data_IF_849230366339
#
_entry.id   IF_849230366339
#
_cell.length_a   1.000
_cell.length_b   1.000
_cell.length_c   1.000
_cell.angle_alpha   90.00
_cell.angle_beta   90.00
_cell.angle_gamma   90.00
#
_symmetry.space_group_name_H-M   'P 1'
#
loop_
_entity.id
_entity.type
_entity.pdbx_description
1 polymer ?
#
# COMPACT_ATOMS: atom_id res chain seq x y z
N UNK A 1 -1.73 19.10 27.53
CA UNK A 1 -3.03 18.52 26.57
C UNK A 1 -3.35 16.96 27.35
N UNK A 2 -4.46 16.58 27.52
CA UNK A 2 -4.70 15.41 27.47
C UNK A 2 -5.08 14.62 26.58
N UNK A 3 -4.35 12.89 26.96
CA UNK A 3 -3.94 12.37 25.80
C UNK A 3 -5.20 11.48 25.38
N UNK A 4 -5.81 11.76 23.78
CA UNK A 4 -6.62 11.49 23.56
C UNK A 4 -6.20 9.98 23.20
N UNK A 5 -7.27 8.88 23.90
CA UNK A 5 -6.84 7.50 23.23
C UNK A 5 -8.00 7.11 21.48
N UNK A 6 -6.60 6.97 20.92
CA UNK A 6 -7.76 6.87 19.56
C UNK A 6 -7.48 5.46 19.03
N UNK A 7 -7.28 4.52 20.05
CA UNK A 7 -7.67 2.93 19.65
C UNK A 7 -8.82 2.39 18.93
N UNK A 8 -8.94 1.66 18.27
CA UNK A 8 -9.98 0.78 17.19
C UNK A 8 -9.59 1.25 16.02
N UNK A 9 -10.67 1.06 15.43
CA UNK A 9 -10.66 1.16 13.46
C UNK A 9 -10.99 2.32 12.80
N UNK A 10 -11.02 3.00 12.41
CA UNK A 10 -11.12 4.39 11.66
C UNK A 10 -10.98 4.52 10.26
N UNK A 11 -12.29 4.60 9.66
CA UNK A 11 -12.37 4.54 7.80
C UNK A 11 -12.36 5.64 7.71
N UNK A 12 -11.31 5.75 6.51
CA UNK A 12 -11.57 7.19 5.76
C UNK A 12 -11.42 6.98 4.26
N UNK A 13 -13.04 6.75 4.02
CA UNK A 13 -12.92 6.42 2.41
C UNK A 13 -13.01 7.49 1.44
N UNK A 14 -12.89 8.27 1.56
CA UNK A 14 -12.19 9.57 0.58
C UNK A 14 -11.06 9.62 0.62
N UNK A 15 -10.32 8.86 1.58
CA UNK A 15 -8.88 8.35 0.64
C UNK A 15 -8.40 6.86 0.66
N UNK A 16 -9.28 6.00 0.79
CA UNK A 16 -9.44 4.61 0.84
C UNK A 16 -8.42 4.11 1.47
N UNK A 17 -8.83 4.53 2.99
CA UNK A 17 -8.36 4.07 4.02
C UNK A 17 -8.81 3.55 4.65
N UNK A 18 -8.57 1.73 5.24
CA UNK A 18 -8.94 1.24 7.10
C UNK A 18 -7.65 1.62 7.81
N UNK A 19 -7.83 2.57 9.28
CA UNK A 19 -6.28 2.18 10.15
C UNK A 19 -7.49 1.53 10.86
N UNK A 20 -6.39 0.73 11.61
CA UNK A 20 -6.62 -0.02 13.05
C UNK A 20 -5.70 0.96 14.07
N UNK A 21 -5.53 1.04 14.82
CA UNK A 21 -5.03 1.85 15.95
C UNK A 21 -4.76 0.91 17.48
N UNK A 22 -3.83 0.43 18.18
CA UNK A 22 -3.75 -0.01 19.10
C UNK A 22 -2.78 -0.10 19.92
N UNK A 23 -2.53 0.78 21.21
CA UNK A 23 -2.14 0.98 22.03
C UNK A 23 -0.52 1.99 21.41
N UNK A 24 0.78 1.32 20.91
CA UNK A 24 2.07 1.72 20.47
C UNK A 24 2.12 1.31 19.13
N UNK A 25 0.88 1.02 18.11
CA UNK A 25 1.03 0.68 16.74
C UNK A 25 -0.08 1.32 15.99
N UNK A 26 -0.01 1.25 14.42
CA UNK A 26 -1.00 1.60 14.04
C UNK A 26 -0.84 0.64 12.81
N UNK A 27 -2.08 0.01 12.24
CA UNK A 27 -2.07 -0.62 10.76
C UNK A 27 -2.54 0.13 10.14
N UNK A 28 -2.07 0.45 8.46
CA UNK A 28 -2.98 1.23 7.60
C UNK A 28 -3.33 0.53 6.45
N UNK A 29 -4.32 0.40 5.92
CA UNK A 29 -4.59 -0.23 4.65
C UNK A 29 -4.85 0.98 3.58
N UNK A 30 -4.89 0.96 2.48
CA UNK A 30 -4.63 1.46 2.07
C UNK A 30 -4.95 1.25 0.49
N UNK A 31 -5.70 1.86 -0.97
CA UNK A 31 -6.21 1.12 -1.69
C UNK A 31 -6.26 2.77 -2.59
N UNK A 32 -7.04 2.61 -4.15
CA UNK A 32 -7.44 3.39 -4.94
C UNK A 32 -8.40 3.14 -6.14
N UNK A 33 -9.34 3.92 -6.07
CA UNK A 33 -10.39 3.70 -6.92
C UNK A 33 -10.34 4.30 -8.44
N UNK A 34 -11.53 4.31 -9.41
CA UNK A 34 -11.26 5.29 -10.40
C UNK A 34 -11.75 6.25 -10.24
N UNK A 35 -11.52 7.24 -9.07
CA UNK A 35 -11.77 8.31 -8.42
C UNK A 35 -10.72 8.95 -7.54
N UNK A 36 -9.88 8.03 -6.94
CA UNK A 36 -8.84 8.22 -6.35
C UNK A 36 -7.77 7.79 -6.24
N UNK A 37 -6.68 8.35 -6.30
CA UNK A 37 -5.18 7.98 -7.50
C UNK A 37 -4.33 6.79 -6.09
N UNK A 38 -3.68 6.05 -6.37
CA UNK A 38 -2.74 4.71 -5.42
C UNK A 38 -1.66 5.84 -5.35
N UNK A 39 -1.24 6.48 -6.16
CA UNK A 39 -0.03 7.18 -5.95
C UNK A 39 0.30 8.48 -6.20
N UNK A 40 0.74 9.62 -5.82
CA UNK A 40 1.42 10.78 -6.71
C UNK A 40 2.85 10.31 -6.73
N UNK A 41 3.31 10.69 -8.13
CA UNK A 41 4.67 10.46 -8.90
C UNK A 41 4.89 12.18 -9.38
N UNK A 42 6.05 12.47 -9.32
CA UNK A 42 6.58 13.72 -10.16
C UNK A 42 7.86 13.59 -10.91
N UNK A 43 8.13 14.40 -11.47
CA UNK A 43 9.63 13.89 -12.56
C UNK A 43 11.02 13.51 -11.92
N UNK A 44 10.97 13.94 -10.12
CA UNK A 44 12.26 13.99 -9.58
C UNK A 44 11.62 13.33 -8.21
N UNK A 45 10.20 13.18 -8.03
CA UNK A 45 9.86 12.61 -6.38
C UNK A 45 9.18 11.43 -6.53
N UNK A 46 9.23 10.38 -6.00
CA UNK A 46 8.60 9.06 -5.52
C UNK A 46 8.43 8.03 -6.77
N UNK A 47 9.62 8.03 -8.24
CA UNK A 47 9.61 7.09 -9.28
C UNK A 47 9.09 6.13 -9.01
N UNK A 48 9.03 5.28 -8.27
CA UNK A 48 9.29 4.11 -8.14
C UNK A 48 7.62 3.61 -7.05
N UNK A 49 6.69 4.44 -6.92
CA UNK A 49 5.95 4.39 -5.77
C UNK A 49 4.66 3.59 -6.52
N UNK A 50 4.72 3.04 -7.84
CA UNK A 50 3.61 2.30 -8.28
C UNK A 50 2.53 1.44 -7.66
N UNK A 51 3.19 1.02 -6.88
CA UNK A 51 2.54 -0.27 -6.16
C UNK A 51 1.73 0.43 -4.62
N UNK A 52 2.01 1.78 -3.67
CA UNK A 52 2.02 2.30 -2.75
C UNK A 52 0.09 2.23 -2.51
N UNK A 53 -0.59 1.91 -3.34
CA UNK A 53 -1.94 2.13 -3.57
C UNK A 53 -2.42 0.60 -3.56
N UNK A 54 -2.18 -0.44 -4.07
CA UNK A 54 -2.21 -1.76 -4.59
C UNK A 54 -2.90 -2.63 -3.56
N UNK A 55 -3.80 -2.08 -2.52
CA UNK A 55 -3.82 -2.45 -1.69
C UNK A 55 -2.91 -3.00 -0.35
N UNK A 56 -1.96 -1.76 0.02
CA UNK A 56 -0.89 -1.92 0.58
C UNK A 56 -2.00 -2.36 2.63
N UNK A 57 -0.91 -2.86 2.56
CA UNK A 57 -1.50 -2.91 4.49
C UNK A 57 0.16 -2.52 5.55
N UNK A 58 0.68 -1.35 5.75
CA UNK A 58 1.70 -0.90 6.67
C UNK A 58 1.52 -1.04 8.04
N UNK A 59 2.07 -1.61 8.90
CA UNK A 59 2.10 -1.41 10.16
C UNK A 59 3.49 -0.64 10.93
N UNK A 60 2.79 0.15 11.46
CA UNK A 60 3.84 1.40 11.68
C UNK A 60 3.90 1.48 13.15
N UNK A 61 5.25 1.13 14.08
CA UNK A 61 5.56 1.47 15.33
C UNK A 61 5.91 2.33 15.90
N UNK A 62 6.29 2.95 17.05
CA UNK A 62 6.71 4.18 17.71
C UNK A 62 7.97 4.95 16.97
N UNK A 63 8.84 3.88 17.00
CA UNK A 63 9.79 4.13 16.21
C UNK A 63 9.73 3.99 14.82
N UNK A 64 10.41 4.71 13.99
CA UNK A 64 10.31 4.85 12.46
C UNK A 64 11.83 3.35 11.76
N UNK A 65 12.34 3.11 12.98
CA UNK A 65 13.46 1.81 12.95
C UNK A 65 12.66 0.63 13.08
N UNK A 66 11.76 0.44 14.03
CA UNK A 66 10.81 -0.64 14.74
C UNK A 66 9.81 -0.86 13.47
N UNK A 67 9.70 0.17 12.41
CA UNK A 67 8.74 -0.17 11.51
C UNK A 67 9.42 -1.03 10.34
N UNK A 68 10.97 -0.50 10.24
CA UNK A 68 12.00 -1.08 9.45
C UNK A 68 11.74 -0.40 7.85
N UNK A 69 11.49 1.08 7.60
CA UNK A 69 11.45 1.86 6.56
C UNK A 69 12.87 2.99 6.98
N UNK A 70 13.14 2.61 5.54
CA UNK A 70 15.19 2.87 5.72
C UNK A 70 14.78 4.41 4.68
N UNK A 71 15.62 5.51 5.49
CA UNK A 71 15.57 6.61 5.00
C UNK A 71 16.24 6.60 3.43
N UNK A 72 15.42 7.68 2.46
CA UNK A 72 16.00 8.17 1.16
C UNK A 72 15.06 6.86 0.40
N UNK A 73 15.13 5.50 0.69
CA UNK A 73 14.82 4.36 0.27
C UNK A 73 15.50 3.12 -0.26
N UNK A 74 17.09 3.53 -0.01
CA UNK A 74 18.08 2.96 -0.18
C UNK A 74 18.10 1.53 -0.40
N UNK A 75 17.71 0.46 -0.83
CA UNK A 75 17.73 -0.81 -0.85
C UNK A 75 16.50 -1.06 -0.34
N UNK A 76 15.83 -0.22 -0.48
CA UNK A 76 13.98 -1.11 -0.51
C UNK A 76 13.48 -1.30 -1.87
N UNK A 77 13.00 -2.42 -1.88
CA UNK A 77 12.76 -2.81 -3.08
C UNK A 77 11.20 -2.88 -3.20
N UNK A 78 11.21 -1.61 -4.49
CA UNK A 78 9.63 -1.05 -4.35
C UNK A 78 8.49 -1.97 -5.34
N UNK A 79 9.10 -3.18 -5.95
CA UNK A 79 8.25 -4.66 -6.17
C UNK A 79 7.23 -4.70 -4.64
N UNK A 80 7.52 -4.44 -3.48
CA UNK A 80 7.81 -5.64 -2.43
C UNK A 80 6.63 -4.72 -1.16
N UNK A 81 5.85 -3.66 -2.03
CA UNK A 81 5.35 -2.91 -0.91
C UNK A 81 4.51 -3.50 0.42
N UNK A 82 4.52 -3.54 1.27
CA UNK A 82 3.76 -4.50 2.44
C UNK A 82 2.46 -4.53 2.21
N UNK A 83 2.08 -6.00 2.43
CA UNK A 83 0.36 -6.12 2.03
C UNK A 83 -0.01 -6.27 0.71
N UNK A 84 0.51 -5.21 -0.30
CA UNK A 84 -0.10 -5.38 -1.90
C UNK A 84 -0.08 -6.68 -2.82
N UNK A 85 -0.90 -6.66 -3.35
CA UNK A 85 -0.59 -7.53 -4.61
C UNK A 85 0.50 -7.19 -5.88
N UNK A 86 1.30 -7.18 -6.39
CA UNK A 86 2.20 -6.53 -7.32
C UNK A 86 2.54 -7.73 -7.97
N UNK A 87 2.94 -7.33 -9.57
CA UNK A 87 4.10 -7.43 -10.63
C UNK A 87 5.29 -7.18 -10.24
N UNK A 88 6.33 -8.42 -9.77
CA UNK A 88 7.40 -8.13 -9.24
C UNK A 88 8.54 -8.10 -10.93
N UNK A 89 8.57 -7.00 -11.30
CA UNK A 89 9.05 -6.20 -12.56
C UNK A 89 10.65 -7.07 -12.39
N UNK A 90 11.32 -8.15 -13.27
CA UNK A 90 12.51 -7.93 -12.83
C UNK A 90 13.59 -6.56 -13.57
N UNK A 91 13.65 -5.98 -14.88
CA UNK A 91 13.51 -4.50 -15.33
C UNK A 91 12.98 -3.70 -14.46
N UNK A 92 13.71 -2.85 -13.91
CA UNK A 92 13.53 -1.86 -12.45
C UNK A 92 12.62 -0.94 -13.09
N UNK A 93 13.53 -0.23 -14.18
CA UNK A 93 12.53 0.67 -14.79
C UNK A 93 11.31 0.78 -15.28
N UNK A 94 10.69 -0.55 -15.20
CA UNK A 94 9.30 -0.33 -15.90
C UNK A 94 8.55 -0.52 -14.49
N UNK A 95 8.81 -0.50 -12.94
CA UNK A 95 8.32 0.28 -12.13
C UNK A 95 7.72 2.37 -12.08
N UNK A 96 8.79 2.43 -12.75
CA UNK A 96 8.71 3.73 -12.74
C UNK A 96 8.13 4.58 -14.03
N UNK A 97 7.23 5.76 -14.56
CA UNK A 97 6.34 5.94 -15.09
C UNK A 97 7.47 6.01 -16.73
N UNK A 98 7.63 6.31 -17.79
CA UNK A 98 8.65 6.26 -18.98
C UNK A 98 8.78 7.79 -19.32
N UNK A 99 7.82 8.23 -18.77
CA UNK A 99 7.90 9.71 -18.83
C UNK A 99 8.37 10.53 -17.78
N UNK A 100 9.61 11.86 -18.01
CA UNK A 100 9.36 12.49 -16.21
C UNK A 100 7.85 13.26 -16.44
N UNK A 101 7.13 13.17 -16.02
CA UNK A 101 6.35 13.92 -15.78
C UNK A 101 5.27 13.87 -14.55
N UNK A 102 4.25 14.37 -13.90
CA UNK A 102 2.95 13.83 -12.98
C UNK A 102 2.57 12.29 -13.65
N UNK A 103 2.10 11.63 -12.89
CA UNK A 103 1.31 10.51 -12.93
C UNK A 103 0.73 10.03 -11.84
N UNK A 104 -0.67 9.61 -11.75
CA UNK A 104 -1.34 9.24 -10.86
C UNK A 104 -2.18 8.28 -11.51
N UNK A 105 -1.85 6.97 -11.11
CA UNK A 105 -2.68 6.06 -11.54
C UNK A 105 -3.98 5.41 -10.73
N UNK A 106 -5.21 5.53 -10.97
CA UNK A 106 -6.27 4.73 -10.71
C UNK A 106 -6.68 3.72 -11.51
N UNK A 107 -7.62 3.02 -10.61
CA UNK A 107 -8.10 1.12 -11.49
C UNK A 107 -9.56 1.58 -11.73
N UNK A 108 -9.21 0.43 -12.64
CA UNK A 108 -10.53 0.29 -13.37
C UNK A 108 -11.84 0.37 -12.78
N UNK A 109 -11.75 0.41 -11.61
CA UNK A 109 -13.11 -0.28 -10.43
C UNK A 109 -13.53 0.72 -9.52
N UNK A 110 -14.80 0.73 -8.97
CA UNK A 110 -15.22 1.97 -7.25
C UNK A 110 -14.92 1.44 -5.99
N UNK A 111 -14.79 0.00 -6.29
CA UNK A 111 -14.88 -0.78 -4.88
C UNK A 111 -13.73 -0.77 -4.58
N UNK A 112 -13.06 0.29 -3.82
CA UNK A 112 -12.23 -0.03 -2.65
C UNK A 112 -12.68 0.81 -1.36
N UNK A 113 -12.34 0.35 -0.07
CA UNK A 113 -12.68 1.24 1.13
C UNK A 113 -12.66 0.49 2.23
N UNK A 114 -13.01 0.72 3.26
CA UNK A 114 -13.42 0.66 4.95
C UNK A 114 -14.39 0.19 5.34
N UNK A 115 -14.57 -0.26 6.27
CA UNK A 115 -16.20 -0.21 7.67
C UNK A 115 -15.39 -0.71 8.52
N UNK A 116 -15.96 0.83 9.37
CA UNK A 116 -15.64 0.53 10.83
C UNK A 116 -16.98 0.19 11.89
N UNK A 117 -16.32 -1.07 12.79
CA UNK A 117 -17.42 -1.61 13.39
C UNK A 117 -16.62 -1.19 14.83
N UNK A 118 -16.43 -0.52 15.55
CA UNK A 118 -15.46 0.46 16.69
C UNK A 118 -14.22 -0.46 16.75
N UNK A 119 -13.83 -0.61 17.29
CA UNK A 119 -12.40 -1.39 17.99
C UNK A 119 -11.86 -2.55 16.34
N UNK A 120 -12.97 -3.12 15.76
CA UNK A 120 -13.14 -4.13 14.45
C UNK A 120 -13.07 -3.40 13.05
N UNK A 121 -12.87 -3.82 12.04
CA UNK A 121 -13.84 -3.58 10.97
C UNK A 121 -13.05 -4.03 9.89
N UNK A 122 -12.91 -4.11 8.50
CA UNK A 122 -12.93 -4.39 7.45
C UNK A 122 -12.29 -3.51 6.30
N UNK A 123 -11.25 -3.73 5.71
CA UNK A 123 -10.79 -2.88 4.46
C UNK A 123 -10.85 -4.02 2.96
N UNK A 124 -11.44 -3.67 1.87
CA UNK A 124 -12.02 -4.53 1.11
C UNK A 124 -11.28 -3.62 -0.49
N UNK A 125 -11.17 -4.41 -1.19
CA UNK A 125 -11.23 -3.69 -2.71
C UNK A 125 -10.89 -5.06 -3.60
N UNK A 126 -11.81 -4.35 -4.96
CA UNK A 126 -11.68 -5.28 -6.59
C UNK A 126 -10.55 -4.14 -6.88
N UNK A 127 -9.75 -4.57 -7.30
CA UNK A 127 -8.72 -4.20 -7.90
C UNK A 127 -8.80 -4.58 -9.74
N UNK A 128 -8.95 -3.48 -10.56
CA UNK A 128 -8.58 -3.84 -12.32
C UNK A 128 -7.44 -2.68 -12.40
N UNK A 129 -6.39 -3.12 -13.00
CA UNK A 129 -5.77 -2.37 -13.43
C UNK A 129 -5.92 -1.83 -14.52
N UNK A 130 -5.82 -0.18 -14.29
CA UNK A 130 -6.10 0.68 -15.47
C UNK A 130 -4.79 1.28 -15.94
N UNK A 131 -3.48 0.66 -16.54
CA UNK A 131 -2.45 1.69 -16.70
C UNK A 131 -2.20 3.36 -17.28
N UNK A 132 -3.85 3.11 -17.84
CA UNK A 132 -3.80 4.50 -18.29
C UNK A 132 -2.55 5.35 -18.98
N UNK A 133 -1.79 4.75 -19.85
CA UNK A 133 -0.76 5.29 -20.53
C UNK A 133 0.38 5.80 -19.19
N UNK A 134 0.38 5.39 -18.35
CA UNK A 134 1.52 5.92 -17.14
C UNK A 134 2.68 4.45 -17.01
N UNK A 135 1.89 3.83 -16.82
CA UNK A 135 3.27 2.48 -17.32
C UNK A 135 2.31 1.18 -18.43
N UNK A 136 3.25 0.22 -19.02
CA UNK A 136 3.11 -1.04 -19.51
C UNK A 136 2.34 -1.59 -18.55
N UNK A 137 0.73 -2.07 -18.78
CA UNK A 137 -0.01 -2.90 -18.07
C UNK A 137 0.58 -4.17 -18.17
N UNK A 138 0.34 -4.57 -16.67
CA UNK A 138 0.27 -5.94 -16.53
C UNK A 138 -1.35 -6.90 -16.28
N UNK A 139 -1.81 -6.16 -16.41
CA UNK A 139 -3.61 -7.21 -16.40
C UNK A 139 -3.51 -7.16 -15.26
N UNK A 140 -3.07 -6.82 -14.24
CA UNK A 140 -2.99 -6.92 -13.00
C UNK A 140 -4.54 -6.74 -12.67
N UNK A 141 -5.11 -8.04 -11.92
CA UNK A 141 -6.85 -8.26 -11.17
C UNK A 141 -6.28 -8.35 -9.99
N UNK A 142 -7.18 -8.75 -8.75
CA UNK A 142 -7.12 -9.42 -7.69
C UNK A 142 -8.21 -8.81 -7.11
N UNK A 143 -8.78 -9.36 -6.01
CA UNK A 143 -10.06 -8.94 -5.11
C UNK A 143 -9.22 -9.17 -3.37
N UNK A 144 -8.91 -8.02 -2.74
CA UNK A 144 -8.25 -8.45 -1.55
C UNK A 144 -9.11 -7.97 -0.06
N UNK A 145 -9.17 -8.65 0.79
CA UNK A 145 -10.07 -8.35 2.30
C UNK A 145 -8.98 -7.78 3.13
N UNK A 146 -9.39 -7.48 4.15
CA UNK A 146 -8.52 -7.71 5.25
C UNK A 146 -9.65 -7.38 6.64
N UNK A 147 -9.64 -8.13 7.42
CA UNK A 147 -10.52 -8.41 8.69
C UNK A 147 -9.40 -7.92 9.92
N UNK A 148 -9.64 -7.26 10.55
CA UNK A 148 -8.81 -6.74 11.75
C UNK A 148 -9.46 -6.92 12.77
N UNK A 149 -9.27 -7.41 13.62
CA UNK A 149 -10.36 -7.97 14.90
C UNK A 149 -9.13 -7.77 16.18
N UNK A 150 -9.31 -7.08 16.96
CA UNK A 150 -8.12 -7.03 18.39
C UNK A 150 -6.79 -6.96 17.79
N UNK A 151 -5.76 -7.69 17.91
CA UNK A 151 -4.29 -7.94 17.56
C UNK A 151 -4.07 -8.87 15.95
N UNK A 152 -5.21 -9.09 15.18
CA UNK A 152 -4.69 -10.00 14.64
C UNK A 152 -5.81 -8.99 12.69
N UNK A 153 -4.85 -9.81 12.26
CA UNK A 153 -5.47 -9.11 10.69
C UNK A 153 -6.06 -10.82 9.90
N UNK A 154 -6.75 -10.86 9.55
CA UNK A 154 -7.20 -11.65 8.17
C UNK A 154 -6.89 -11.28 7.04
N UNK A 155 -5.67 -12.00 6.22
CA UNK A 155 -5.75 -10.98 4.93
C UNK A 155 -6.25 -12.51 3.72
N UNK A 156 -7.02 -11.87 2.87
CA UNK A 156 -7.74 -12.77 1.94
C UNK A 156 -7.33 -12.35 0.82
N UNK A 157 -6.90 -13.05 -0.17
CA UNK A 157 -7.00 -12.30 -1.91
C UNK A 157 -7.41 -14.14 -2.69
N UNK A 158 -8.01 -13.45 -3.52
CA UNK A 158 -8.91 -14.08 -4.74
C UNK A 158 -8.53 -13.13 -6.26
N UNK A 159 -9.29 -14.32 -7.00
CA UNK A 159 -9.07 -13.85 -8.36
C UNK A 159 -7.93 -12.87 -8.94
N UNK A 160 -6.89 -13.42 -8.74
CA UNK A 160 -5.59 -12.54 -8.95
C UNK A 160 -5.43 -13.10 -10.09
N UNK A 161 -4.61 -12.54 -10.80
CA UNK A 161 -4.60 -12.40 -11.90
C UNK A 161 -3.04 -11.65 -12.68
N UNK A 162 -2.27 -12.04 -13.45
CA UNK A 162 -1.22 -10.81 -14.09
C UNK A 162 -0.57 -11.42 -14.96
N UNK A 163 0.22 -10.56 -15.76
CA UNK A 163 1.58 -10.75 -16.98
C UNK A 163 2.84 -9.98 -16.58
N UNK A 164 3.29 -10.43 -17.53
CA UNK A 164 4.66 -9.88 -17.52
C UNK A 164 5.59 -9.47 -16.59
N UNK A 165 5.91 -10.62 -15.33
CA UNK A 165 6.45 -10.70 -14.24
C UNK A 165 5.82 -11.83 -13.40
N UNK A 166 6.22 -11.74 -12.17
CA UNK A 166 5.99 -12.75 -11.06
C UNK A 166 4.97 -12.27 -10.12
N UNK A 167 3.50 -12.45 -10.28
CA UNK A 167 2.56 -11.89 -9.38
C UNK A 167 2.95 -12.49 -8.29
N UNK A 168 2.96 -11.58 -6.81
CA UNK A 168 2.97 -12.08 -5.72
C UNK A 168 1.97 -10.85 -4.52
N UNK A 169 1.65 -11.22 -3.56
CA UNK A 169 1.11 -10.81 -2.60
C UNK A 169 1.95 -11.19 -1.74
N UNK A 170 2.51 -9.31 -1.04
CA UNK A 170 3.92 -8.81 0.22
C UNK A 170 3.57 -9.07 1.00
N UNK A 171 3.84 -9.86 1.97
CA UNK A 171 3.68 -10.01 3.65
C UNK A 171 4.41 -8.88 3.92
N UNK A 172 5.22 -8.60 4.76
CA UNK A 172 6.52 -7.94 4.84
C UNK A 172 7.45 -7.44 4.45
N UNK A 173 8.07 -6.02 4.39
CA UNK A 173 9.73 -5.90 3.86
C UNK A 173 10.22 -5.21 5.39
N UNK A 174 11.66 -5.53 5.48
CA UNK A 174 12.12 -4.57 6.57
C UNK A 174 13.22 -4.58 6.40
N UNK A 175 13.97 -3.98 7.35
CA UNK A 175 15.30 -3.70 6.75
C UNK A 175 16.28 -3.34 8.20
N UNK A 176 16.86 -4.51 8.01
CA UNK A 176 17.56 -4.19 9.00
C UNK A 176 19.26 -3.72 9.27
N UNK A 177 19.62 -3.00 9.83
CA UNK A 177 20.81 -2.21 10.17
C UNK A 177 21.22 -0.91 10.31
N UNK A 178 22.15 -1.33 11.52
CA UNK A 178 22.62 0.18 12.13
C UNK A 178 23.33 1.13 11.88
N UNK A 179 22.87 1.22 10.35
CA UNK A 179 23.30 2.54 9.96
C UNK A 179 22.74 3.67 9.20
N UNK A 180 21.69 3.09 8.73
CA UNK A 180 20.97 3.98 7.98
C UNK A 180 20.04 4.45 8.77
N UNK A 181 19.44 6.07 8.72
CA UNK A 181 18.01 6.44 9.54
C UNK A 181 16.68 5.78 8.66
N UNK A 182 16.05 6.20 9.70
CA UNK A 182 15.00 5.83 9.02
C UNK A 182 14.22 6.90 7.62
N UNK A 183 12.87 6.63 7.49
CA UNK A 183 12.24 7.25 6.51
C UNK A 183 11.40 8.13 7.04
N UNK A 184 10.97 7.96 8.11
CA UNK A 184 10.45 9.05 8.94
C UNK A 184 11.05 9.70 9.78
N UNK A 185 11.67 10.80 9.79
CA UNK A 185 12.07 11.24 11.61
C UNK A 185 10.83 11.76 12.26
#
# INVERSE_FOLDING_TARGET
>A
MPVVNLDGFHQFNYGQLGIKRSKNWVAIAKGLTNKMFGTEIYANANRYGRYQGYGALDILYETSDATGYISGGDGWDWNVMPGTTSVHLSDYANLRPPSNSTKEEYQGLSFAGALSAGKDGIFAMDFVQDAGGRYTSNNLTFRKSIFAFDSIFVCLGSKINGSGGNVATNLFQSIHSSTNPSLYK
#
